data_IF_261718361173
#
_entry.id   IF_261718361173
#
_cell.length_a   1.000
_cell.length_b   1.000
_cell.length_c   1.000
_cell.angle_alpha   90.00
_cell.angle_beta   90.00
_cell.angle_gamma   90.00
#
_symmetry.space_group_name_H-M   'P 1'
#
loop_
_entity.id
_entity.type
_entity.pdbx_description
1 polymer ?
#
# COMPACT_ATOMS: atom_id res chain seq x y z
N UNK A 1 17.86 18.35 45.02
CA UNK A 1 16.66 18.82 44.06
C UNK A 1 16.90 17.96 42.66
N UNK A 2 15.79 16.40 43.01
CA UNK A 2 14.74 16.41 42.89
C UNK A 2 13.90 16.85 41.67
N UNK A 3 14.19 16.36 40.34
CA UNK A 3 13.20 16.54 39.17
C UNK A 3 13.42 15.39 38.46
N UNK A 4 13.70 14.05 38.95
CA UNK A 4 13.36 13.02 37.60
C UNK A 4 12.39 11.73 38.34
N UNK A 5 11.42 11.98 39.14
CA UNK A 5 10.57 11.08 39.45
C UNK A 5 9.05 11.03 39.05
N UNK A 6 8.27 12.15 38.29
CA UNK A 6 7.16 12.42 37.97
C UNK A 6 6.66 12.28 36.65
N UNK A 7 6.58 11.51 35.48
CA UNK A 7 6.05 11.27 34.56
C UNK A 7 5.80 9.77 34.24
N UNK A 8 6.12 9.02 34.79
CA UNK A 8 5.95 7.48 34.79
C UNK A 8 4.19 6.59 35.08
N UNK A 9 3.43 7.77 35.71
CA UNK A 9 2.29 7.69 36.14
C UNK A 9 1.22 7.89 35.25
N UNK A 10 0.91 8.08 34.20
CA UNK A 10 -0.59 8.25 33.79
C UNK A 10 -0.76 7.94 32.06
N UNK A 11 -0.07 6.34 31.76
CA UNK A 11 -0.03 5.59 30.73
C UNK A 11 -1.00 4.91 31.07
N UNK A 12 -2.52 5.75 30.49
CA UNK A 12 -3.84 4.73 30.76
C UNK A 12 -3.44 3.27 29.76
N UNK A 13 -3.68 2.70 30.25
CA UNK A 13 -3.38 0.99 29.70
C UNK A 13 -4.99 0.89 28.12
N UNK A 14 -4.39 1.16 27.67
CA UNK A 14 -5.28 1.16 26.11
C UNK A 14 -5.64 -0.44 26.48
N UNK A 15 -6.46 -0.60 26.41
CA UNK A 15 -7.12 -2.42 26.46
C UNK A 15 -6.48 -3.02 25.36
N UNK A 16 -5.44 -4.15 24.83
CA UNK A 16 -5.03 -4.52 23.75
C UNK A 16 -6.41 -4.67 22.59
N UNK A 17 -6.24 -4.31 21.66
CA UNK A 17 -7.65 -4.18 21.13
C UNK A 17 -7.62 -5.92 20.50
N UNK A 18 -9.00 -6.71 20.31
CA UNK A 18 -9.00 -7.82 19.75
C UNK A 18 -8.59 -7.75 18.54
N UNK A 19 -7.83 -8.97 17.79
CA UNK A 19 -6.73 -9.34 16.98
C UNK A 19 -6.99 -8.72 15.78
N UNK A 20 -8.61 -8.61 15.31
CA UNK A 20 -8.88 -8.10 14.16
C UNK A 20 -8.79 -6.41 14.07
N UNK A 21 -8.84 -6.03 15.32
CA UNK A 21 -8.88 -4.51 15.57
C UNK A 21 -7.32 -4.20 15.20
N UNK A 22 -6.66 -4.35 16.17
CA UNK A 22 -4.95 -4.36 15.80
C UNK A 22 -4.14 -4.56 14.85
N UNK A 23 -5.02 -5.28 13.85
CA UNK A 23 -4.96 -6.07 12.21
C UNK A 23 -4.83 -4.49 11.90
N UNK A 24 -6.70 -4.12 12.21
CA UNK A 24 -6.81 -2.90 10.46
C UNK A 24 -5.79 -1.69 11.00
N UNK A 25 -5.91 -1.43 12.64
CA UNK A 25 -4.83 -0.48 12.71
C UNK A 25 -3.51 -0.56 12.56
N UNK A 26 -2.61 -1.49 12.23
CA UNK A 26 -1.28 -1.59 12.08
C UNK A 26 -1.55 -1.70 10.27
N UNK A 27 -2.02 -2.31 9.94
CA UNK A 27 -2.57 -2.08 8.02
C UNK A 27 -2.59 -0.45 7.72
N UNK A 28 -3.58 0.54 8.92
CA UNK A 28 -3.63 1.75 7.87
C UNK A 28 -2.25 2.62 8.87
N UNK A 29 -1.25 2.62 9.63
CA UNK A 29 -0.33 3.60 10.13
C UNK A 29 0.87 3.25 9.18
N UNK A 30 1.44 2.08 8.36
CA UNK A 30 2.49 1.85 7.69
C UNK A 30 1.95 2.49 5.94
N UNK A 31 0.79 2.65 5.82
CA UNK A 31 0.45 2.37 4.59
C UNK A 31 -0.77 2.87 3.97
N UNK A 32 0.19 3.99 3.72
CA UNK A 32 -0.70 6.00 3.66
C UNK A 32 -1.42 5.55 1.72
N UNK A 33 -0.89 4.70 1.35
CA UNK A 33 -1.34 4.71 -0.50
C UNK A 33 -1.11 3.41 -1.17
N UNK A 34 -1.91 3.26 -2.14
CA UNK A 34 -2.33 1.97 -3.21
C UNK A 34 -1.13 1.12 -3.17
N UNK A 35 -0.28 1.59 -3.30
CA UNK A 35 1.53 0.80 -3.99
C UNK A 35 1.76 0.02 -2.43
N UNK A 36 1.91 0.39 -1.44
CA UNK A 36 1.97 -0.11 0.03
C UNK A 36 1.31 -0.88 0.57
N UNK A 37 -0.19 -0.45 0.32
CA UNK A 37 -1.33 -1.79 0.27
C UNK A 37 -0.94 -3.09 -0.30
N UNK A 38 -0.66 -2.61 -1.44
CA UNK A 38 -0.99 -3.94 -2.14
C UNK A 38 0.49 -4.60 -1.87
N UNK A 39 1.14 -4.53 -1.65
CA UNK A 39 2.74 -5.12 -1.43
C UNK A 39 2.70 -5.57 -0.10
N UNK A 40 2.01 -4.91 0.73
CA UNK A 40 1.50 -5.78 2.43
C UNK A 40 1.19 -7.34 1.53
N UNK A 41 -0.53 -6.53 0.97
CA UNK A 41 -1.26 -7.91 0.74
C UNK A 41 -0.41 -8.72 -0.27
N UNK A 42 0.32 -8.33 -0.79
CA UNK A 42 1.01 -9.76 -1.36
C UNK A 42 1.53 -10.50 -0.49
N UNK A 43 2.54 -9.73 0.64
CA UNK A 43 3.47 -10.55 1.58
C UNK A 43 2.29 -11.55 2.36
N UNK A 44 1.23 -11.32 2.66
CA UNK A 44 0.07 -11.58 3.28
C UNK A 44 -0.24 -13.01 2.50
N UNK A 45 -0.97 -12.64 1.54
CA UNK A 45 -1.36 -13.99 0.54
C UNK A 45 -0.39 -15.05 0.41
N UNK A 46 1.17 -14.46 -0.12
CA UNK A 46 2.22 -15.16 0.24
C UNK A 46 2.01 -16.07 1.29
N UNK A 47 2.31 -15.15 2.83
CA UNK A 47 2.05 -16.36 3.40
C UNK A 47 1.13 -17.25 3.88
N UNK A 48 -0.34 -17.17 3.38
CA UNK A 48 -1.43 -17.73 3.46
C UNK A 48 -1.46 -18.97 2.32
N UNK A 49 0.13 -19.51 1.16
CA UNK A 49 0.21 -20.09 0.60
C UNK A 49 -0.44 -20.03 -0.85
N UNK A 50 -0.48 -18.64 -0.98
CA UNK A 50 -1.19 -18.07 -2.31
C UNK A 50 0.32 -17.71 -3.75
N UNK A 51 0.00 -18.48 -4.74
CA UNK A 51 1.10 -18.47 -5.84
C UNK A 51 0.68 -17.02 -6.38
N UNK A 52 2.45 -16.40 -6.60
CA UNK A 52 2.27 -15.08 -7.71
C UNK A 52 2.22 -16.28 -9.14
N UNK A 53 0.60 -15.38 -10.07
CA UNK A 53 0.79 -15.62 -11.29
C UNK A 53 1.43 -14.06 -12.01
N UNK A 54 2.19 -13.97 -12.72
CA UNK A 54 2.06 -12.81 -14.27
C UNK A 54 1.49 -12.71 -15.23
N UNK A 55 0.91 -11.78 -15.24
CA UNK A 55 -0.05 -11.71 -16.39
C UNK A 55 0.31 -11.63 -17.82
N UNK A 56 1.59 -11.65 -17.92
CA UNK A 56 2.14 -11.86 -19.02
C UNK A 56 3.13 -13.36 -19.32
N UNK A 57 2.40 -14.16 -19.09
CA UNK A 57 2.79 -15.51 -18.89
C UNK A 57 1.51 -16.60 -19.26
N UNK A 58 1.52 -17.81 -19.63
CA UNK A 58 0.30 -18.59 -19.91
C UNK A 58 0.62 -18.89 -18.55
N UNK A 59 -0.83 -19.39 -17.89
CA UNK A 59 -0.99 -19.58 -16.57
C UNK A 59 -1.46 -21.11 -16.64
N UNK A 60 -0.61 -21.84 -16.01
CA UNK A 60 -0.99 -23.44 -15.48
C UNK A 60 -1.79 -23.30 -14.13
N UNK A 61 -2.64 -23.71 -14.10
CA UNK A 61 -3.70 -23.07 -12.66
C UNK A 61 -4.43 -24.56 -12.56
N UNK A 62 -4.05 -25.15 -11.53
CA UNK A 62 -4.80 -26.45 -10.88
C UNK A 62 -5.70 -26.39 -9.82
N UNK A 63 -6.74 -27.10 -9.58
CA UNK A 63 -8.05 -27.54 -8.87
C UNK A 63 -7.03 -27.51 -7.07
N UNK A 64 -7.83 -26.84 -6.14
CA UNK A 64 -6.96 -27.23 -4.95
C UNK A 64 -6.45 -25.66 -4.82
N UNK A 65 -5.23 -24.91 -5.61
CA UNK A 65 -4.76 -24.17 -5.81
C UNK A 65 -5.29 -22.61 -5.51
N UNK A 66 -4.33 -22.02 -5.00
CA UNK A 66 -4.49 -20.34 -4.87
C UNK A 66 -3.55 -19.24 -5.97
N UNK A 67 -3.93 -18.55 -5.97
CA UNK A 67 -3.20 -17.08 -6.84
C UNK A 67 -3.67 -16.09 -6.82
N UNK A 68 -2.66 -14.99 -6.93
CA UNK A 68 -2.91 -14.02 -7.24
C UNK A 68 -2.05 -13.49 -8.47
N UNK A 69 -2.32 -11.83 -8.44
CA UNK A 69 -1.37 -11.55 -9.65
C UNK A 69 -1.60 -9.71 -9.35
N UNK A 70 -0.94 -9.28 -9.75
CA UNK A 70 -1.11 -7.55 -9.25
C UNK A 70 -0.96 -6.89 -11.15
N UNK A 71 -1.47 -5.95 -11.38
CA UNK A 71 -1.64 -4.97 -12.08
C UNK A 71 -1.20 -3.71 -11.64
N UNK A 72 -0.19 -2.74 -12.58
CA UNK A 72 0.75 -1.46 -12.11
C UNK A 72 0.98 -1.95 -10.75
N UNK A 73 1.13 -2.32 -9.89
CA UNK A 73 0.82 -2.65 -8.46
C UNK A 73 0.50 -1.71 -7.69
N UNK A 74 -0.84 -1.31 -8.37
CA UNK A 74 -2.13 -0.25 -7.49
C UNK A 74 -3.42 -1.33 -7.27
N UNK A 75 -3.14 -2.66 -7.83
CA UNK A 75 -4.04 -3.23 -8.15
C UNK A 75 -3.59 -4.46 -7.53
N UNK A 76 -4.78 -5.49 -6.81
CA UNK A 76 -4.46 -7.02 -6.22
C UNK A 76 -5.72 -7.96 -6.59
N UNK A 77 -5.35 -9.24 -7.33
CA UNK A 77 -6.73 -10.20 -7.69
C UNK A 77 -6.20 -11.32 -6.92
N UNK A 78 -6.76 -11.77 -6.09
CA UNK A 78 -6.51 -13.22 -5.62
C UNK A 78 -7.79 -14.17 -5.72
N UNK A 79 -7.44 -15.24 -6.32
CA UNK A 79 -8.30 -16.20 -6.10
C UNK A 79 -8.13 -17.47 -5.92
N UNK A 80 -8.67 -18.49 -5.73
CA UNK A 80 -8.66 -19.85 -4.96
C UNK A 80 -9.97 -20.57 -5.68
N UNK A 81 -8.85 -21.58 -6.25
CA UNK A 81 -9.85 -22.67 -7.61
C UNK A 81 -9.98 -24.29 -6.29
N UNK A 82 -11.63 -24.35 -6.47
CA UNK A 82 -12.19 -25.34 -5.35
C UNK A 82 -11.61 -26.28 -6.09
N UNK A 83 -11.25 -27.70 -5.14
CA UNK A 83 -11.00 -29.02 -5.48
C UNK A 83 -11.84 -29.79 -6.21
N UNK A 84 -13.04 -29.31 -6.30
CA UNK A 84 -14.02 -29.83 -7.02
C UNK A 84 -14.83 -28.93 -8.12
N UNK A 85 -13.51 -27.97 -8.88
CA UNK A 85 -14.16 -27.17 -9.32
C UNK A 85 -13.78 -27.93 -10.85
N UNK A 86 -14.91 -27.24 -11.78
CA UNK A 86 -15.16 -27.94 -12.92
C UNK A 86 -15.88 -26.77 -13.83
N UNK A 87 -14.88 -26.48 -15.23
CA UNK A 87 -15.36 -25.16 -16.24
C UNK A 87 -17.38 -25.44 -16.35
N UNK A 88 -18.19 -24.26 -15.62
CA UNK A 88 -19.07 -24.28 -15.92
C UNK A 88 -19.51 -23.67 -14.19
N UNK A 89 -19.12 -24.05 -13.31
CA UNK A 89 -19.14 -23.84 -11.86
C UNK A 89 -19.04 -21.94 -11.72
N UNK A 90 -19.99 -21.77 -10.74
CA UNK A 90 -20.07 -20.37 -10.33
C UNK A 90 -19.32 -20.43 -9.98
N UNK A 91 -18.81 -18.81 -9.15
CA UNK A 91 -17.68 -17.97 -8.53
C UNK A 91 -18.31 -16.74 -7.78
N UNK A 92 -17.92 -17.01 -6.49
CA UNK A 92 -17.89 -16.12 -5.59
C UNK A 92 -16.76 -14.46 -5.69
N UNK A 93 -17.19 -13.07 -6.22
CA UNK A 93 -16.37 -12.34 -6.03
C UNK A 93 -16.85 -11.43 -5.06
N UNK A 94 -15.58 -10.81 -4.15
CA UNK A 94 -16.24 -9.42 -3.39
C UNK A 94 -14.78 -8.38 -4.10
N UNK A 95 -15.27 -6.84 -4.60
CA UNK A 95 -14.76 -6.36 -4.93
C UNK A 95 -14.70 -5.05 -3.86
N UNK A 96 -13.06 -4.38 -3.84
CA UNK A 96 -13.19 -3.41 -3.40
C UNK A 96 -12.07 -2.92 -4.21
N UNK A 97 -11.68 -1.39 -3.39
CA UNK A 97 -10.80 -0.53 -4.15
C UNK A 97 -9.94 0.46 -3.21
N UNK A 98 -8.63 0.22 -3.36
CA UNK A 98 -7.55 0.41 -3.14
C UNK A 98 -7.04 1.92 -2.75
N UNK A 99 -7.71 3.07 -3.64
CA UNK A 99 -7.63 3.86 -3.41
C UNK A 99 -8.16 5.08 -2.36
N UNK A 100 -7.79 6.24 -2.09
CA UNK A 100 -9.07 7.43 -1.22
C UNK A 100 -8.63 8.55 -1.91
N UNK A 101 -8.87 9.19 -1.74
CA UNK A 101 -8.97 10.62 -2.13
C UNK A 101 -8.05 11.00 -1.11
N UNK A 102 -7.12 12.07 -2.04
CA UNK A 102 -5.67 12.28 -1.60
C UNK A 102 -5.14 13.87 -2.25
N UNK A 103 -3.92 14.43 -1.88
CA UNK A 103 -3.46 15.53 -2.37
C UNK A 103 -2.38 14.69 -3.79
N UNK A 104 -1.99 14.38 -4.61
CA UNK A 104 -1.32 14.26 -5.34
C UNK A 104 -0.18 15.12 -5.88
N UNK A 105 1.33 14.96 -6.10
CA UNK A 105 2.20 15.78 -6.61
C UNK A 105 1.80 16.58 -8.20
N UNK A 106 2.08 17.29 -8.38
CA UNK A 106 1.92 17.92 -9.70
C UNK A 106 3.11 17.99 -10.48
N UNK A 107 3.13 16.99 -11.80
CA UNK A 107 4.62 16.79 -12.15
C UNK A 107 5.44 18.30 -11.85
N UNK A 108 5.28 19.50 -12.22
CA UNK A 108 5.86 20.53 -11.81
C UNK A 108 5.52 20.40 -11.06
N UNK A 109 6.07 20.75 -9.50
CA UNK A 109 5.46 20.70 -8.18
C UNK A 109 6.40 21.83 -7.00
N UNK A 110 7.27 22.32 -7.69
CA UNK A 110 8.43 23.21 -7.22
C UNK A 110 7.73 24.90 -7.45
N UNK A 111 7.03 25.53 -6.03
CA UNK A 111 6.13 26.18 -6.34
C UNK A 111 7.19 27.50 -4.76
N UNK A 112 7.53 28.26 -5.95
CA UNK A 112 8.51 29.68 -4.77
C UNK A 112 7.45 31.01 -5.03
N UNK A 113 6.74 31.13 -3.79
CA UNK A 113 5.79 32.06 -3.30
C UNK A 113 6.49 32.79 -2.03
N UNK A 114 6.40 34.36 -1.76
CA UNK A 114 6.87 35.15 -0.56
C UNK A 114 8.02 34.62 -0.54
N UNK A 115 8.25 34.31 0.93
CA UNK A 115 9.65 33.49 1.60
C UNK A 115 9.94 31.96 1.58
N UNK A 116 8.39 31.25 0.96
CA UNK A 116 8.13 29.60 1.37
C UNK A 116 8.61 29.21 0.04
N UNK A 117 9.04 27.68 0.09
CA UNK A 117 9.16 26.84 -0.99
C UNK A 117 7.63 26.26 -0.36
N UNK A 118 6.96 26.30 -1.75
CA UNK A 118 5.83 25.29 -1.34
C UNK A 118 5.77 24.19 -2.47
N UNK A 119 4.67 23.01 -2.44
CA UNK A 119 4.58 21.74 -3.13
C UNK A 119 3.63 21.89 -4.17
N UNK A 120 3.45 21.87 -5.25
CA UNK A 120 2.43 21.86 -5.91
C UNK A 120 1.50 20.69 -6.27
N UNK A 121 0.25 20.78 -5.45
CA UNK A 121 -0.70 19.97 -5.37
C UNK A 121 -2.03 19.74 -6.21
N UNK A 122 -2.41 18.70 -6.27
CA UNK A 122 -3.63 18.52 -7.43
C UNK A 122 -4.67 17.46 -6.42
N UNK A 123 -5.85 17.82 -6.75
CA UNK A 123 -6.65 16.89 -6.02
C UNK A 123 -7.17 15.37 -6.64
N UNK A 124 -7.32 14.41 -5.88
CA UNK A 124 -7.98 12.73 -6.78
C UNK A 124 -8.89 12.33 -5.98
N UNK A 125 -9.61 12.41 -6.28
CA UNK A 125 -11.25 12.14 -5.92
C UNK A 125 -11.94 13.02 -5.57
N UNK A 126 -13.05 13.02 -4.92
CA UNK A 126 -13.91 13.84 -4.01
C UNK A 126 -13.53 13.99 -2.91
N UNK A 127 -12.48 14.25 -1.89
CA UNK A 127 -12.18 14.45 -0.45
C UNK A 127 -12.65 15.69 -0.05
N UNK A 128 -12.95 15.96 1.23
CA UNK A 128 -13.21 16.74 2.26
C UNK A 128 -11.99 17.66 2.34
N UNK A 129 -11.88 18.26 1.27
CA UNK A 129 -10.85 19.37 1.37
C UNK A 129 -9.84 20.17 2.23
N UNK A 130 -10.89 21.02 3.13
CA UNK A 130 -10.88 21.55 4.46
C UNK A 130 -10.59 21.03 5.27
N UNK A 131 -10.05 19.77 5.57
CA UNK A 131 -10.18 18.83 6.54
C UNK A 131 -8.53 18.48 6.73
N UNK A 132 -8.07 18.87 5.55
CA UNK A 132 -6.35 18.47 5.51
C UNK A 132 -5.62 20.01 5.63
N UNK A 133 -5.91 21.10 5.52
CA UNK A 133 -5.15 22.15 6.29
C UNK A 133 -5.02 21.98 7.82
N UNK A 134 -4.22 22.35 8.55
CA UNK A 134 -3.73 21.89 9.98
C UNK A 134 -3.03 20.80 9.91
N UNK A 135 -2.59 20.02 9.26
CA UNK A 135 -2.65 18.64 9.46
C UNK A 135 -0.43 18.58 9.16
N UNK A 136 -0.20 17.94 9.84
CA UNK A 136 1.51 17.29 9.92
C UNK A 136 1.09 16.17 8.39
N UNK A 137 1.63 16.53 7.16
CA UNK A 137 2.03 15.55 5.94
C UNK A 137 3.30 15.17 5.79
N UNK A 138 2.89 14.19 5.65
CA UNK A 138 4.08 13.38 4.74
C UNK A 138 4.06 13.34 3.08
N UNK A 139 5.07 12.98 2.68
CA UNK A 139 5.09 12.13 1.57
C UNK A 139 5.22 10.74 1.21
N UNK A 140 4.10 9.80 0.11
CA UNK A 140 4.55 8.37 0.21
C UNK A 140 3.69 8.71 -1.96
N UNK A 141 4.76 7.56 -2.09
CA UNK A 141 4.12 7.40 -3.66
C UNK A 141 5.18 6.22 -4.09
N UNK A 142 5.37 6.03 -5.70
CA UNK A 142 6.19 5.83 -6.59
C UNK A 142 7.14 6.31 -7.27
N UNK A 143 8.29 5.87 -6.71
CA UNK A 143 9.03 6.56 -8.00
C UNK A 143 10.29 5.66 -8.92
N UNK A 144 10.28 6.29 -10.09
CA UNK A 144 10.82 5.61 -11.30
C UNK A 144 12.34 6.03 -11.31
N UNK A 145 13.81 5.20 -10.90
CA UNK A 145 14.93 5.10 -11.03
C UNK A 145 15.40 4.92 -11.76
N UNK A 146 16.07 6.21 -12.85
CA UNK A 146 17.27 5.30 -13.93
C UNK A 146 18.15 4.51 -13.02
N UNK A 147 18.40 3.35 -13.50
CA UNK A 147 19.70 3.11 -13.27
C UNK A 147 20.67 2.95 -13.91
N UNK A 148 22.16 2.72 -14.30
CA UNK A 148 22.92 2.59 -14.87
C UNK A 148 23.96 1.78 -14.49
N UNK A 149 24.28 0.10 -14.89
CA UNK A 149 25.13 -0.85 -15.05
C UNK A 149 25.67 -1.42 -16.22
N UNK A 150 26.90 -0.74 -16.20
CA UNK A 150 27.67 -1.46 -17.13
C UNK A 150 27.16 -1.11 -18.70
N UNK A 151 26.79 -0.14 -18.89
CA UNK A 151 26.11 0.58 -20.25
C UNK A 151 25.44 0.61 -20.58
N UNK A 152 24.17 -0.98 -19.42
CA UNK A 152 22.50 -0.82 -19.44
C UNK A 152 21.73 -0.17 -18.60
N UNK A 153 21.12 0.97 -19.24
CA UNK A 153 19.98 0.87 -18.64
C UNK A 153 18.80 0.50 -18.42
N UNK A 154 18.53 0.66 -17.03
CA UNK A 154 17.41 -0.11 -16.23
C UNK A 154 16.23 1.13 -15.71
N UNK A 155 15.56 0.68 -15.35
CA UNK A 155 14.20 1.60 -14.55
C UNK A 155 14.02 0.56 -13.51
N UNK A 156 14.02 0.95 -12.45
CA UNK A 156 13.75 0.31 -11.32
C UNK A 156 12.63 0.97 -10.60
N UNK A 157 11.74 0.67 -10.42
CA UNK A 157 10.35 0.83 -9.24
C UNK A 157 10.60 -0.09 -7.87
N UNK A 158 11.29 0.95 -7.10
CA UNK A 158 11.88 0.49 -5.86
C UNK A 158 9.98 0.56 -4.72
N UNK A 159 10.20 -0.10 -4.35
CA UNK A 159 8.89 -0.19 -3.45
C UNK A 159 9.77 -0.57 -1.87
N UNK A 160 9.92 0.34 -1.10
CA UNK A 160 10.16 0.65 0.01
C UNK A 160 10.04 -1.04 0.95
N UNK A 161 11.60 -1.98 0.90
CA UNK A 161 11.57 -3.33 1.43
C UNK A 161 12.16 -4.23 0.71
N UNK A 162 13.01 -3.90 -0.47
CA UNK A 162 13.24 -5.09 -1.10
C UNK A 162 14.83 -4.46 -1.46
N UNK A 163 15.96 -4.19 0.15
CA UNK A 163 17.36 -4.13 0.37
C UNK A 163 17.53 -5.30 1.65
N UNK A 164 18.66 -5.91 1.11
CA UNK A 164 19.28 -6.50 1.79
C UNK A 164 19.53 -6.85 3.40
#
# INVERSE_FOLDING_TARGET
MAYNKLTSKCRRQIPTPPHSLSFFLHFRRDRDRAFHLIDEAKKRLQRAGYEQVLEREDWKLEAGKKYYFTRNYSTIVAFAIGKKFVAGNGFHIVGAHTDSPCLKLKPVSEVAKGRYLEVGVQTYGDGLWHTWFDRDLTIAGRVIVREEKDGVVSYSGNSPGQGC
#
